data_IF_341550135930
#
_entry.id   IF_341550135930
#
_cell.length_a   1.000
_cell.length_b   1.000
_cell.length_c   1.000
_cell.angle_alpha   90.00
_cell.angle_beta   90.00
_cell.angle_gamma   90.00
#
_symmetry.space_group_name_H-M   'P 1'
#
loop_
_entity.id
_entity.type
_entity.pdbx_description
1 polymer ?
#
# COMPACT_ATOMS: atom_id res chain seq x y z
N UNK A 1 29.69 30.19 29.18
CA UNK A 1 29.21 29.17 29.97
C UNK A 1 27.98 29.19 30.33
N UNK A 2 27.16 27.60 29.60
CA UNK A 2 26.22 26.72 30.24
C UNK A 2 25.79 26.19 28.86
N UNK A 3 26.21 24.66 29.03
CA UNK A 3 26.06 23.64 28.22
C UNK A 3 24.47 23.62 28.89
N UNK A 4 22.90 23.33 28.06
CA UNK A 4 21.95 22.42 28.61
C UNK A 4 21.40 21.41 27.68
N UNK A 5 22.26 19.99 28.28
CA UNK A 5 21.63 19.05 28.01
C UNK A 5 20.42 19.09 28.85
N UNK A 6 19.31 18.40 27.83
CA UNK A 6 18.00 17.91 28.40
C UNK A 6 17.60 17.56 26.94
N UNK A 7 16.32 16.70 26.79
CA UNK A 7 16.79 15.32 26.42
C UNK A 7 15.39 14.70 25.89
N UNK A 8 15.26 13.34 25.80
CA UNK A 8 14.68 12.89 24.43
C UNK A 8 13.07 13.10 24.89
N UNK A 9 12.49 13.34 24.41
CA UNK A 9 10.86 12.96 23.96
C UNK A 9 10.66 12.36 22.83
N UNK A 10 11.02 11.14 22.79
CA UNK A 10 10.43 10.54 21.53
C UNK A 10 9.05 9.98 21.81
N UNK A 11 8.14 11.02 21.32
CA UNK A 11 6.76 10.66 21.41
C UNK A 11 6.34 9.41 20.80
N UNK A 12 6.79 8.53 21.62
CA UNK A 12 5.95 6.96 20.22
C UNK A 12 4.65 7.16 20.21
N UNK A 13 4.07 8.03 19.12
CA UNK A 13 2.94 8.11 18.43
C UNK A 13 2.58 6.78 18.45
N UNK A 14 1.71 6.53 19.34
CA UNK A 14 0.89 5.46 19.66
C UNK A 14 -0.01 4.97 17.62
N UNK A 15 0.75 3.93 17.44
CA UNK A 15 0.54 3.27 15.71
C UNK A 15 -0.91 2.53 16.56
N UNK A 16 -2.07 3.66 16.61
CA UNK A 16 -3.58 3.20 16.63
C UNK A 16 -3.55 2.10 15.09
N UNK A 17 -3.42 0.82 15.72
CA UNK A 17 -3.43 0.13 14.09
C UNK A 17 -4.92 0.41 13.89
N UNK A 18 -5.67 0.61 13.02
CA UNK A 18 -7.15 0.93 12.69
C UNK A 18 -8.13 -0.30 12.96
N UNK A 19 -9.19 0.01 13.63
CA UNK A 19 -10.34 -1.49 14.41
C UNK A 19 -10.76 -1.62 12.42
N UNK A 20 -10.25 -2.96 12.63
CA UNK A 20 -9.94 -4.01 11.70
C UNK A 20 -11.48 -4.48 11.77
N UNK A 21 -12.83 -3.44 11.99
CA UNK A 21 -13.85 -4.70 11.85
C UNK A 21 -14.45 -4.54 10.08
N UNK A 22 -15.01 -5.75 9.62
CA UNK A 22 -15.37 -5.67 8.62
C UNK A 22 -15.99 -4.76 7.74
N UNK A 23 -15.25 -3.69 7.43
CA UNK A 23 -15.88 -2.37 6.52
C UNK A 23 -16.22 -2.83 5.01
N UNK A 24 -17.45 -2.54 4.49
CA UNK A 24 -17.48 -3.11 3.21
C UNK A 24 -16.55 -1.60 1.97
N UNK A 25 -15.79 -0.93 2.52
CA UNK A 25 -14.83 0.14 2.04
C UNK A 25 -13.83 0.01 3.31
N UNK A 26 -12.61 -0.58 2.93
CA UNK A 26 -11.33 -0.53 3.59
C UNK A 26 -10.36 0.85 3.12
N UNK A 27 -10.14 1.77 4.09
CA UNK A 27 -9.51 3.11 3.32
C UNK A 27 -8.53 2.73 3.83
N UNK A 28 -7.26 2.79 3.12
CA UNK A 28 -5.74 2.68 2.90
C UNK A 28 -4.87 3.77 1.88
N UNK A 29 -4.08 3.82 2.82
CA UNK A 29 -3.09 5.54 2.15
C UNK A 29 -1.86 4.48 2.05
N UNK A 30 -1.76 4.73 -0.09
CA UNK A 30 -0.86 4.41 -0.44
C UNK A 30 0.37 4.83 -0.14
N UNK A 31 1.58 4.16 0.07
CA UNK A 31 2.99 5.80 0.38
C UNK A 31 3.70 4.73 -1.27
N UNK A 32 4.66 5.99 -1.60
CA UNK A 32 5.02 5.80 -2.95
C UNK A 32 6.00 7.13 -3.24
N UNK A 33 7.14 6.99 -3.59
CA UNK A 33 8.07 7.93 -4.62
C UNK A 33 7.11 8.56 -5.70
N UNK A 34 6.95 9.82 -5.46
CA UNK A 34 6.15 10.31 -6.65
C UNK A 34 7.10 10.65 -7.68
N UNK A 35 8.58 10.97 -7.75
CA UNK A 35 9.57 11.40 -8.32
C UNK A 35 9.99 9.74 -9.02
N UNK A 36 10.10 8.85 -8.41
CA UNK A 36 10.28 7.82 -8.52
C UNK A 36 9.38 7.23 -10.20
N UNK A 37 7.79 7.25 -9.79
CA UNK A 37 7.33 6.75 -10.45
C UNK A 37 7.06 8.15 -11.99
N UNK A 38 7.39 8.61 -12.19
CA UNK A 38 7.91 9.63 -13.31
C UNK A 38 8.71 8.91 -14.52
N UNK A 39 9.66 7.90 -13.78
CA UNK A 39 10.33 7.22 -14.72
C UNK A 39 9.75 5.94 -14.77
N UNK A 40 10.52 5.07 -16.23
CA UNK A 40 9.80 3.71 -16.17
C UNK A 40 10.35 2.58 -15.32
N UNK A 41 11.73 2.86 -14.59
CA UNK A 41 12.34 1.85 -14.16
C UNK A 41 12.15 2.38 -12.38
N UNK A 42 12.17 3.71 -12.21
CA UNK A 42 11.23 3.76 -11.05
C UNK A 42 9.79 3.64 -10.47
N UNK A 43 8.95 3.74 -11.91
CA UNK A 43 7.68 3.22 -12.13
C UNK A 43 7.67 1.41 -11.77
N UNK A 44 8.59 0.71 -12.31
CA UNK A 44 8.25 -0.93 -12.19
C UNK A 44 8.70 -1.04 -10.49
N UNK A 45 9.65 -0.34 -9.93
CA UNK A 45 10.49 -0.61 -8.41
C UNK A 45 8.79 -0.41 -7.66
N UNK A 46 8.01 1.19 -7.81
CA UNK A 46 7.38 1.50 -6.92
C UNK A 46 6.01 0.61 -6.90
N UNK A 47 5.86 0.25 -8.17
CA UNK A 47 4.46 -0.94 -8.41
C UNK A 47 4.45 -1.68 -7.14
N UNK A 48 5.67 -2.35 -7.35
CA UNK A 48 6.01 -3.56 -6.38
C UNK A 48 5.55 -2.97 -5.02
N UNK A 49 6.52 -2.09 -4.74
CA UNK A 49 6.00 -1.29 -3.31
C UNK A 49 4.92 -0.89 -2.88
N UNK A 50 4.26 -0.47 -3.95
CA UNK A 50 2.58 -0.30 -3.85
C UNK A 50 1.31 -1.92 -3.80
N UNK A 51 2.18 -2.58 -4.69
CA UNK A 51 1.29 -4.44 -4.31
C UNK A 51 1.43 -5.02 -3.61
N UNK A 52 2.58 -4.38 -2.73
CA UNK A 52 3.15 -5.31 -1.35
C UNK A 52 1.92 -4.85 -0.34
N UNK A 53 1.84 -3.31 -0.14
CA UNK A 53 1.50 -2.45 0.74
C UNK A 53 -0.42 -2.35 0.87
N UNK A 54 -0.82 -3.11 -0.99
CA UNK A 54 -2.09 -3.64 -1.17
C UNK A 54 -2.54 -4.78 -0.21
N UNK A 55 -1.40 -6.12 -0.88
CA UNK A 55 -1.45 -7.56 -0.62
C UNK A 55 -1.52 -7.51 1.02
N UNK A 56 -0.42 -6.88 1.63
CA UNK A 56 -0.61 -6.74 2.86
C UNK A 56 -2.05 -6.51 3.83
N UNK A 57 -2.43 -5.36 3.33
CA UNK A 57 -3.82 -4.95 3.89
C UNK A 57 -5.07 -5.94 3.30
N UNK A 58 -4.75 -6.50 1.98
CA UNK A 58 -5.83 -7.62 1.67
C UNK A 58 -6.04 -8.86 2.55
N UNK A 59 -4.63 -9.44 2.78
CA UNK A 59 -4.00 -10.49 3.88
C UNK A 59 -4.75 -10.17 5.13
N UNK A 60 -4.87 -8.86 5.59
CA UNK A 60 -5.46 -8.17 7.22
C UNK A 60 -6.78 -8.54 7.03
N UNK A 61 -7.20 -7.88 6.19
CA UNK A 61 -8.89 -7.43 5.65
C UNK A 61 -9.66 -9.12 6.03
N UNK A 62 -8.49 -9.87 5.52
CA UNK A 62 -9.18 -11.22 4.88
C UNK A 62 -8.79 -12.59 5.87
N UNK A 63 -8.04 -12.12 7.39
CA UNK A 63 -7.51 -12.79 7.97
C UNK A 63 -8.13 -14.15 8.52
N UNK A 64 -9.49 -13.77 8.83
CA UNK A 64 -10.55 -14.87 9.68
C UNK A 64 -11.21 -15.85 8.64
N UNK A 65 -10.98 -15.59 7.34
CA UNK A 65 -11.29 -16.62 6.42
C UNK A 65 -10.57 -18.00 6.54
N UNK A 66 -11.02 -19.18 7.07
CA UNK A 66 -10.56 -20.10 7.18
C UNK A 66 -10.67 -20.97 6.20
N UNK A 67 -11.48 -20.29 4.50
CA UNK A 67 -11.80 -21.22 3.51
C UNK A 67 -11.89 -19.98 2.29
N UNK A 68 -10.83 -20.49 1.39
CA UNK A 68 -10.53 -19.43 0.21
C UNK A 68 -9.67 -17.76 0.43
N UNK A 69 -9.21 -17.91 1.57
CA UNK A 69 -8.74 -16.41 2.02
C UNK A 69 -7.45 -16.15 0.96
N UNK A 70 -7.22 -17.42 0.49
CA UNK A 70 -5.75 -16.67 -0.69
C UNK A 70 -6.50 -16.42 -2.14
N UNK A 71 -8.07 -16.63 -2.45
CA UNK A 71 -8.42 -16.41 -3.53
C UNK A 71 -9.44 -14.82 -3.09
N UNK A 72 -9.83 -14.64 -1.99
CA UNK A 72 -10.22 -13.09 -1.36
C UNK A 72 -9.34 -12.27 -1.50
N UNK A 73 -7.91 -12.83 -1.03
CA UNK A 73 -7.21 -11.91 -1.36
C UNK A 73 -6.09 -11.49 -2.67
N UNK A 74 -6.43 -12.35 -3.59
CA UNK A 74 -6.04 -12.21 -4.80
C UNK A 74 -6.87 -11.33 -5.40
N UNK A 75 -8.43 -11.60 -5.07
CA UNK A 75 -9.44 -10.29 -5.92
C UNK A 75 -9.24 -9.34 -4.93
N UNK A 76 -9.36 -8.90 -4.00
CA UNK A 76 -8.90 -7.61 -3.20
C UNK A 76 -7.70 -7.07 -3.71
N UNK A 77 -6.79 -7.50 -4.41
CA UNK A 77 -5.66 -7.04 -4.46
C UNK A 77 -5.33 -6.78 -5.78
N UNK A 78 -5.87 -7.59 -6.97
CA UNK A 78 -6.23 -7.01 -8.25
C UNK A 78 -7.24 -5.86 -8.79
N UNK A 79 -8.14 -5.86 -7.52
CA UNK A 79 -9.31 -4.56 -7.75
C UNK A 79 -8.71 -3.43 -7.07
N UNK A 80 -8.08 -3.59 -5.98
CA UNK A 80 -7.56 -2.50 -5.12
C UNK A 80 -6.05 -1.72 -5.93
N UNK A 81 -5.11 -2.92 -6.63
CA UNK A 81 -4.33 -2.11 -7.73
C UNK A 81 -4.86 -1.85 -8.63
N UNK A 82 -6.00 -1.73 -9.34
CA UNK A 82 -6.72 -0.88 -10.34
C UNK A 82 -7.17 0.37 -9.98
N UNK A 83 -7.84 0.10 -9.24
CA UNK A 83 -8.37 1.72 -8.19
C UNK A 83 -7.27 2.41 -8.09
N UNK A 84 -6.04 2.33 -7.61
CA UNK A 84 -5.06 2.59 -6.65
C UNK A 84 -4.28 3.29 -8.20
N UNK A 85 -3.92 2.50 -9.02
CA UNK A 85 -3.58 3.07 -10.29
C UNK A 85 -4.06 3.87 -11.11
N UNK A 86 -5.27 3.84 -10.84
CA UNK A 86 -6.06 4.82 -11.67
C UNK A 86 -6.10 6.14 -11.19
N UNK A 87 -6.43 5.91 -9.25
CA UNK A 87 -6.27 7.48 -8.96
C UNK A 87 -4.75 8.15 -8.80
N UNK A 88 -3.56 7.10 -8.89
CA UNK A 88 -2.36 7.73 -8.92
C UNK A 88 -2.00 8.34 -10.15
N UNK A 89 -2.70 7.87 -11.34
CA UNK A 89 -2.54 8.47 -12.85
C UNK A 89 -1.49 8.70 -13.40
N UNK A 90 -0.51 8.10 -12.81
CA UNK A 90 0.96 8.40 -13.76
C UNK A 90 1.24 6.91 -14.74
N UNK A 91 1.40 7.43 -16.29
CA UNK A 91 1.59 7.14 -16.92
C UNK A 91 2.29 5.92 -17.17
N UNK A 92 3.53 5.75 -16.13
CA UNK A 92 4.41 5.06 -16.13
C UNK A 92 3.74 3.68 -15.33
N UNK A 93 3.09 4.19 -14.33
CA UNK A 93 2.81 3.16 -13.24
C UNK A 93 1.62 2.39 -13.98
N UNK A 94 0.67 3.02 -14.88
CA UNK A 94 -0.56 2.66 -16.09
C UNK A 94 0.10 1.57 -16.54
N UNK A 95 1.48 1.85 -17.74
CA UNK A 95 1.82 1.17 -18.72
C UNK A 95 2.43 -0.55 -17.58
N UNK A 96 3.22 -0.21 -16.56
CA UNK A 96 3.67 -1.32 -16.05
C UNK A 96 2.25 -2.20 -15.52
N UNK A 97 0.96 -1.72 -14.79
CA UNK A 97 0.03 -2.21 -15.00
C UNK A 97 -0.39 -3.13 -15.39
N UNK A 98 -0.85 -2.38 -16.79
CA UNK A 98 -1.10 -2.95 -17.89
C UNK A 98 -0.42 -3.93 -18.53
N UNK A 99 0.80 -3.91 -18.95
CA UNK A 99 2.16 -5.37 -19.20
C UNK A 99 1.64 -6.17 -18.31
N UNK A 100 1.78 -6.37 -16.76
CA UNK A 100 1.43 -7.26 -15.98
C UNK A 100 -0.33 -8.07 -16.06
N UNK A 101 -1.36 -7.31 -16.78
CA UNK A 101 -2.67 -7.90 -16.75
C UNK A 101 -2.41 -8.62 -17.69
N UNK A 102 -1.42 -8.52 -18.69
CA UNK A 102 -1.46 -9.28 -20.35
C UNK A 102 -1.13 -10.39 -20.28
N UNK A 103 -0.12 -10.69 -19.32
CA UNK A 103 0.61 -11.67 -19.08
C UNK A 103 -0.15 -13.14 -17.95
#
# INVERSE_FOLDING_TARGET
>A
MKRTLIAAALAASLITAPAFAASDTFDMAISYDRNAVATPEGAKAQYKVIHAQIEDRCEAEHSDLQLGQKFAVTICTVRTMDKAINSIASPQLTQVHAARKAG
#
